data_IF_963485207619
#
_entry.id   IF_963485207619
#
_cell.length_a   1.000
_cell.length_b   1.000
_cell.length_c   1.000
_cell.angle_alpha   90.00
_cell.angle_beta   90.00
_cell.angle_gamma   90.00
#
_symmetry.space_group_name_H-M   'P 1'
#
loop_
_entity.id
_entity.type
_entity.pdbx_description
1 polymer ?
#
# COMPACT_ATOMS: atom_id res chain seq x y z
N UNK A 1 -4.11 -7.35 12.16
CA UNK A 1 -5.31 -7.16 11.72
C UNK A 1 -5.86 -5.79 10.76
N UNK A 2 -5.27 -4.97 11.98
CA UNK A 2 -5.83 -3.23 11.27
C UNK A 2 -4.32 -3.19 10.42
N UNK A 3 -3.30 -3.44 10.35
CA UNK A 3 -2.22 -3.06 9.61
C UNK A 3 -2.79 -4.14 8.05
N UNK A 4 -2.89 -4.98 7.93
CA UNK A 4 -3.71 -5.61 6.48
C UNK A 4 -4.64 -4.65 5.87
N UNK A 5 -5.74 -4.26 7.30
CA UNK A 5 -7.06 -3.31 6.56
C UNK A 5 -6.34 -2.60 6.25
N UNK A 6 -5.17 -1.65 6.27
CA UNK A 6 -4.21 -0.46 6.17
C UNK A 6 -4.41 -0.63 4.55
N UNK A 7 -3.50 -1.55 4.47
CA UNK A 7 -2.40 -2.21 2.99
C UNK A 7 -3.76 -2.73 2.36
N UNK A 8 -4.82 -3.09 2.50
CA UNK A 8 -5.97 -3.68 1.98
C UNK A 8 -6.56 -2.28 1.32
N UNK A 9 -6.96 -1.32 1.95
CA UNK A 9 -7.57 0.38 1.41
C UNK A 9 -6.12 0.90 0.17
N UNK A 10 -5.32 0.62 0.92
CA UNK A 10 -4.10 1.36 -0.06
C UNK A 10 -4.00 0.56 -1.48
N UNK A 11 -4.31 -0.60 -1.80
CA UNK A 11 -4.14 -1.73 -2.66
C UNK A 11 -5.18 -1.10 -3.50
N UNK A 12 -6.37 -1.14 -2.67
CA UNK A 12 -7.62 -0.56 -3.37
C UNK A 12 -7.15 0.30 -3.98
N UNK A 13 -7.18 1.57 -3.53
CA UNK A 13 -7.26 3.17 -4.09
C UNK A 13 -6.42 2.85 -5.47
N UNK A 14 -5.31 2.55 -5.47
CA UNK A 14 -4.25 2.65 -6.31
C UNK A 14 -5.04 1.68 -7.28
N UNK A 15 -5.68 1.02 -7.29
CA UNK A 15 -6.42 0.16 -8.95
C UNK A 15 -7.79 0.80 -8.83
N UNK A 16 -8.50 1.03 -8.21
CA UNK A 16 -9.43 1.98 -8.10
C UNK A 16 -9.58 3.64 -8.63
N UNK A 17 -8.41 3.83 -8.17
CA UNK A 17 -8.24 5.17 -9.11
C UNK A 17 -7.69 5.38 -10.61
N UNK A 18 -6.94 4.21 -10.66
CA UNK A 18 -6.17 3.64 -11.86
C UNK A 18 -7.15 3.26 -13.09
N UNK A 19 -8.30 2.23 -12.47
CA UNK A 19 -9.44 1.92 -13.05
C UNK A 19 -10.60 2.63 -13.16
N UNK A 20 -10.81 3.58 -12.21
CA UNK A 20 -12.19 4.32 -12.62
C UNK A 20 -11.65 5.29 -13.83
N UNK A 21 -12.75 5.78 -14.79
CA UNK A 21 -12.82 6.69 -15.96
C UNK A 21 -12.92 8.36 -15.14
N UNK A 22 -12.18 8.55 -15.83
CA UNK A 22 -11.85 10.30 -15.01
C UNK A 22 -12.85 10.79 -15.71
N UNK A 23 -13.64 10.59 -16.74
CA UNK A 23 -15.04 11.13 -17.49
C UNK A 23 -15.98 10.97 -16.52
N UNK A 24 -15.96 9.80 -15.70
CA UNK A 24 -17.10 9.85 -14.96
C UNK A 24 -17.32 10.62 -13.70
N UNK A 25 -16.13 10.44 -13.32
CA UNK A 25 -15.43 11.02 -12.06
C UNK A 25 -16.00 12.80 -12.10
N UNK A 26 -15.45 12.99 -13.36
CA UNK A 26 -15.50 14.62 -13.85
C UNK A 26 -17.27 14.95 -13.51
N UNK A 27 -18.00 14.16 -14.08
CA UNK A 27 -19.30 13.82 -14.29
C UNK A 27 -20.15 13.87 -13.20
N UNK A 28 -19.79 13.27 -12.14
CA UNK A 28 -19.75 13.16 -10.63
C UNK A 28 -19.33 14.46 -9.85
N UNK A 29 -18.58 14.95 -10.44
CA UNK A 29 -18.35 16.41 -9.39
C UNK A 29 -18.85 17.63 -9.64
N UNK A 30 -19.40 17.43 -11.34
CA UNK A 30 -19.88 18.75 -11.78
C UNK A 30 -21.10 18.59 -11.23
N UNK A 31 -21.61 17.17 -10.48
CA UNK A 31 -23.19 16.75 -9.99
C UNK A 31 -23.06 17.47 -8.82
N UNK A 32 -22.25 17.64 -8.00
CA UNK A 32 -22.14 18.10 -6.67
C UNK A 32 -21.18 17.43 -5.71
N UNK A 33 -20.73 16.02 -6.41
CA UNK A 33 -20.28 15.07 -5.31
C UNK A 33 -18.77 15.92 -4.81
N UNK A 34 -18.54 16.27 -3.66
CA UNK A 34 -16.96 16.70 -3.58
C UNK A 34 -16.00 15.26 -3.40
N UNK A 35 -16.58 14.41 -3.01
CA UNK A 35 -15.76 13.34 -3.17
C UNK A 35 -15.11 12.85 -4.17
N UNK A 36 -16.05 12.86 -5.67
CA UNK A 36 -15.67 12.42 -6.79
C UNK A 36 -14.59 13.78 -7.46
N UNK A 37 -14.74 14.76 -6.70
CA UNK A 37 -14.13 15.73 -7.05
C UNK A 37 -12.58 15.69 -6.43
N UNK A 38 -12.36 15.22 -5.57
CA UNK A 38 -11.58 14.77 -4.91
C UNK A 38 -10.78 13.64 -5.62
N UNK A 39 -10.84 12.60 -6.11
CA UNK A 39 -10.99 11.61 -6.97
C UNK A 39 -10.50 11.81 -8.14
N UNK A 40 -11.24 12.82 -8.43
CA UNK A 40 -10.69 13.05 -10.08
C UNK A 40 -9.38 13.65 -9.66
N UNK A 41 -9.44 14.77 -8.75
CA UNK A 41 -7.33 15.70 -8.33
C UNK A 41 -7.17 14.91 -8.18
N UNK A 42 -6.66 13.30 -7.50
CA UNK A 42 -6.03 12.76 -7.53
C UNK A 42 -5.39 11.70 -8.91
N UNK A 43 -6.57 11.46 -9.27
CA UNK A 43 -6.42 11.04 -11.00
C UNK A 43 -5.52 11.85 -12.10
N UNK A 44 -5.46 13.11 -11.53
CA UNK A 44 -5.03 13.60 -12.42
C UNK A 44 -3.67 13.90 -11.95
N UNK A 45 -3.32 13.67 -10.88
CA UNK A 45 -1.80 13.60 -10.59
C UNK A 45 -1.74 12.32 -10.02
N UNK A 46 -1.28 11.49 -10.84
CA UNK A 46 -0.69 9.87 -10.15
C UNK A 46 0.38 9.55 -9.70
N UNK A 47 1.18 10.38 -10.54
CA UNK A 47 3.05 10.34 -9.55
C UNK A 47 2.97 10.59 -7.86
N UNK A 48 2.37 11.42 -7.59
CA UNK A 48 1.78 11.62 -6.08
C UNK A 48 1.15 11.00 -5.52
N UNK A 49 -0.23 10.79 -5.97
CA UNK A 49 -0.89 9.83 -5.52
C UNK A 49 0.00 8.38 -5.02
N UNK A 50 0.81 7.79 -6.50
CA UNK A 50 1.20 6.28 -6.20
C UNK A 50 2.31 6.38 -5.26
N UNK A 51 3.20 7.89 -5.00
CA UNK A 51 4.07 8.29 -3.85
C UNK A 51 3.30 7.92 -2.70
N UNK A 52 2.67 8.89 -2.69
CA UNK A 52 1.32 8.74 -1.00
C UNK A 52 1.00 7.16 -0.88
N UNK A 53 0.54 6.33 -1.90
CA UNK A 53 0.01 5.22 -1.71
C UNK A 53 0.76 4.27 -1.23
N UNK A 54 2.43 4.42 -1.96
CA UNK A 54 3.66 3.66 -1.64
C UNK A 54 4.24 3.63 -0.81
N UNK A 55 4.39 4.97 0.30
CA UNK A 55 4.71 5.40 1.13
C UNK A 55 4.17 4.73 2.25
N UNK A 56 2.68 4.61 2.25
CA UNK A 56 2.03 4.15 2.98
C UNK A 56 1.80 2.44 3.29
N UNK A 57 1.79 1.80 2.22
CA UNK A 57 2.48 0.44 2.00
C UNK A 57 2.97 0.18 2.72
N UNK A 58 4.63 0.37 2.38
CA UNK A 58 5.78 0.55 2.78
C UNK A 58 5.59 0.35 4.60
N UNK A 59 5.67 1.48 4.67
CA UNK A 59 5.19 1.61 6.34
C UNK A 59 4.71 0.45 6.89
N UNK A 60 3.11 0.64 6.57
CA UNK A 60 2.55 -0.71 7.54
C UNK A 60 3.22 -1.93 7.02
N UNK A 61 3.75 -2.51 6.04
CA UNK A 61 4.78 -3.48 6.08
C UNK A 61 5.73 -3.67 7.18
N UNK A 62 6.67 -2.75 7.08
CA UNK A 62 7.49 -2.33 8.04
C UNK A 62 7.26 -2.83 9.31
N UNK A 63 6.13 -2.09 10.07
CA UNK A 63 5.52 -2.43 11.21
C UNK A 63 4.65 -3.47 11.48
N UNK A 64 4.02 -4.13 10.67
CA UNK A 64 3.68 -5.21 10.98
C UNK A 64 5.22 -6.03 10.79
N UNK A 65 5.66 -6.21 10.48
CA UNK A 65 6.54 -7.69 10.36
C UNK A 65 7.08 -7.30 11.44
N UNK A 66 7.73 -5.78 12.28
CA UNK A 66 8.43 -5.96 13.67
C UNK A 66 7.90 -6.68 14.24
N UNK A 67 6.46 -5.97 14.42
CA UNK A 67 5.06 -6.35 15.46
C UNK A 67 5.12 -8.25 15.58
N UNK A 68 4.97 -8.24 14.56
CA UNK A 68 4.71 -10.41 13.86
C UNK A 68 5.48 -10.90 14.68
N UNK A 69 6.51 -10.82 14.20
CA UNK A 69 8.05 -11.17 14.15
C UNK A 69 8.23 -11.34 15.83
N UNK A 70 8.21 -10.28 16.50
CA UNK A 70 8.43 -9.83 17.93
C UNK A 70 7.46 -10.66 19.19
N UNK A 71 6.18 -10.61 17.91
CA UNK A 71 4.83 -11.37 19.12
C UNK A 71 5.13 -13.10 18.91
N UNK A 72 5.28 -13.35 18.30
CA UNK A 72 4.69 -14.43 17.72
C UNK A 72 5.55 -15.74 17.30
N UNK A 73 6.79 -15.34 17.07
CA UNK A 73 8.12 -15.96 16.89
C UNK A 73 8.39 -16.84 18.52
N UNK A 74 8.81 -16.48 19.34
CA UNK A 74 9.01 -17.16 20.31
C UNK A 74 7.97 -17.85 20.97
N UNK A 75 6.80 -17.66 21.51
CA UNK A 75 5.68 -18.30 21.62
C UNK A 75 5.31 -19.83 20.83
N UNK A 76 5.58 -19.47 19.32
CA UNK A 76 5.25 -20.83 18.52
C UNK A 76 6.86 -21.82 18.64
N UNK A 77 7.84 -21.04 18.90
CA UNK A 77 9.21 -21.87 18.90
C UNK A 77 9.08 -23.17 20.13
N UNK A 78 8.38 -22.46 21.29
CA UNK A 78 8.31 -22.81 22.79
C UNK A 78 7.01 -24.44 22.39
N UNK A 79 5.74 -24.28 21.65
CA UNK A 79 5.17 -24.93 21.13
C UNK A 79 5.53 -26.28 20.26
N UNK A 80 6.79 -25.68 19.79
CA UNK A 80 6.97 -26.86 18.19
C UNK A 80 8.15 -27.74 19.35
N UNK A 81 9.00 -26.81 20.29
CA UNK A 81 10.10 -27.53 21.13
C UNK A 81 8.81 -28.58 21.92
N UNK A 82 7.85 -28.27 22.34
CA UNK A 82 7.28 -29.17 23.30
C UNK A 82 6.74 -30.49 22.43
N UNK A 83 6.09 -30.35 21.22
CA UNK A 83 5.70 -30.91 20.73
C UNK A 83 6.90 -32.22 20.05
N UNK A 84 7.83 -31.17 19.87
CA UNK A 84 8.89 -32.01 19.09
C UNK A 84 10.64 -31.98 19.24
N UNK A 85 10.73 -32.70 20.71
CA UNK A 85 12.07 -32.21 21.57
C UNK A 85 13.11 -32.43 20.17
N UNK A 86 12.84 -33.43 19.30
CA UNK A 86 14.28 -33.63 18.85
C UNK A 86 14.50 -32.28 17.53
N UNK A 87 13.87 -31.19 16.98
CA UNK A 87 13.94 -30.00 16.38
C UNK A 87 14.41 -28.74 17.47
N UNK A 88 14.48 -29.31 18.70
CA UNK A 88 15.16 -28.15 19.68
C UNK A 88 16.02 -27.16 18.79
N UNK A 89 16.83 -27.82 18.49
CA UNK A 89 18.17 -26.41 17.81
C UNK A 89 17.96 -25.54 16.83
N UNK A 90 16.67 -26.35 15.95
CA UNK A 90 15.84 -25.39 15.02
C UNK A 90 14.64 -24.98 15.45
N UNK A 91 13.77 -25.01 16.06
CA UNK A 91 12.52 -24.56 16.68
C UNK A 91 12.26 -22.98 16.09
N UNK A 92 13.28 -22.07 16.09
CA UNK A 92 13.31 -20.91 16.51
C UNK A 92 13.58 -20.57 14.95
N UNK A 93 14.25 -21.33 14.05
CA UNK A 93 14.16 -21.01 12.64
C UNK A 93 13.14 -21.18 11.87
N UNK A 94 12.12 -22.71 12.64
CA UNK A 94 11.27 -23.26 11.82
C UNK A 94 10.10 -22.07 12.10
N UNK A 95 10.12 -21.99 13.49
CA UNK A 95 9.17 -20.82 13.59
C UNK A 95 9.00 -19.33 13.08
N UNK A 96 10.16 -18.76 13.01
CA UNK A 96 10.15 -17.64 12.41
C UNK A 96 9.78 -18.35 10.67
N UNK A 97 9.79 -19.14 10.23
CA UNK A 97 9.56 -19.44 8.61
C UNK A 97 8.33 -19.78 8.49
N UNK A 98 7.64 -20.37 9.33
CA UNK A 98 5.94 -20.82 9.33
C UNK A 98 5.35 -19.33 10.08
N UNK A 99 5.62 -18.48 10.86
CA UNK A 99 5.50 -17.54 11.16
C UNK A 99 5.06 -16.34 10.00
N UNK A 100 6.06 -15.94 9.11
CA UNK A 100 6.40 -15.26 7.99
C UNK A 100 5.49 -15.70 6.66
N UNK A 101 5.48 -17.09 6.62
CA UNK A 101 5.03 -17.85 5.50
C UNK A 101 3.14 -17.34 6.02
N UNK A 102 2.59 -17.65 6.81
CA UNK A 102 1.51 -17.26 7.38
C UNK A 102 0.96 -15.68 7.16
N UNK A 103 2.30 -15.04 7.64
CA UNK A 103 1.32 -13.65 7.70
C UNK A 103 1.39 -13.23 6.19
N UNK A 104 2.64 -13.50 5.54
CA UNK A 104 2.99 -13.35 4.28
C UNK A 104 1.40 -13.87 3.10
N UNK A 105 1.03 -14.92 3.54
CA UNK A 105 -0.11 -15.82 2.65
C UNK A 105 -1.60 -14.34 3.27
N UNK A 106 -1.84 -13.87 4.48
CA UNK A 106 -2.87 -14.00 4.71
C UNK A 106 -2.82 -12.35 4.38
N UNK A 107 -1.74 -11.30 4.56
CA UNK A 107 -1.24 -10.40 4.45
C UNK A 107 -1.69 -10.18 2.56
N UNK A 108 -0.87 -11.07 1.62
CA UNK A 108 -1.34 -11.30 0.15
C UNK A 108 -2.53 -11.67 -0.10
N UNK A 109 -3.79 -11.84 0.63
CA UNK A 109 -4.89 -12.04 0.27
C UNK A 109 -5.71 -11.38 0.92
N UNK A 110 -5.78 -10.88 2.25
CA UNK A 110 -6.44 -9.86 2.69
C UNK A 110 -6.11 -8.23 2.42
N UNK A 111 -4.75 -8.12 2.18
CA UNK A 111 -4.08 -7.32 2.19
C UNK A 111 -4.20 -6.74 0.68
N UNK A 112 -4.01 -7.38 -0.10
CA UNK A 112 -4.10 -6.94 -1.80
C UNK A 112 -4.96 -7.80 -2.84
N UNK A 113 -4.64 -9.53 -2.80
CA UNK A 113 -6.18 -9.53 -3.82
C UNK A 113 -7.34 -9.46 -3.62
N UNK A 114 -7.77 -9.60 -2.38
CA UNK A 114 -9.50 -9.34 -2.31
C UNK A 114 -9.89 -7.94 -2.47
N UNK A 115 -8.90 -6.71 -2.17
CA UNK A 115 -9.04 -5.37 -2.10
C UNK A 115 -8.80 -5.19 -3.98
N UNK A 116 -8.21 -5.47 -4.14
CA UNK A 116 -7.94 -5.45 -6.07
C UNK A 116 -8.27 -5.88 -7.20
N UNK A 117 -9.36 -7.08 -6.65
CA UNK A 117 -11.08 -7.38 -6.96
C UNK A 117 -12.05 -7.05 -7.34
N UNK A 118 -12.61 -6.15 -5.37
CA UNK A 118 -12.95 -5.50 -5.23
C UNK A 118 -12.83 -4.04 -5.83
N UNK A 119 -11.72 -2.69 -5.88
CA UNK A 119 -11.55 -2.00 -6.95
C UNK A 119 -11.78 -2.23 -8.74
N UNK A 120 -11.48 -3.30 -8.90
CA UNK A 120 -11.32 -3.65 -10.68
C UNK A 120 -13.14 -3.63 -10.85
N UNK A 121 -14.09 -4.70 -9.72
CA UNK A 121 -15.49 -4.51 -10.04
C UNK A 121 -15.95 -3.47 -9.87
N UNK A 122 -15.53 -2.52 -9.05
CA UNK A 122 -16.62 -1.17 -8.50
C UNK A 122 -15.42 0.20 -8.46
N UNK A 123 -14.70 0.32 -9.63
CA UNK A 123 -13.30 1.22 -9.69
C UNK A 123 -14.16 3.01 -9.05
N UNK A 124 -15.62 2.99 -9.65
CA UNK A 124 -15.86 4.47 -9.42
C UNK A 124 -16.40 4.67 -8.04
N UNK A 125 -16.78 3.69 -7.68
CA UNK A 125 -17.73 3.78 -6.19
C UNK A 125 -16.11 3.88 -5.10
N UNK A 126 -15.64 3.03 -5.16
CA UNK A 126 -14.31 2.85 -4.82
C UNK A 126 -13.66 3.63 -4.35
N UNK A 127 -13.36 5.03 -5.54
CA UNK A 127 -12.22 5.79 -5.76
C UNK A 127 -13.14 6.73 -5.02
N UNK A 128 -13.92 7.13 -5.01
CA UNK A 128 -15.44 8.21 -4.71
C UNK A 128 -14.76 7.94 -2.95
N UNK A 129 -15.21 7.02 -2.21
CA UNK A 129 -15.25 6.32 -0.71
C UNK A 129 -13.78 7.22 -0.63
N UNK A 130 -12.66 6.61 -1.20
CA UNK A 130 -11.46 6.48 -0.46
C UNK A 130 -10.85 7.92 -0.74
N UNK A 131 -11.11 8.43 -1.79
CA UNK A 131 -10.96 9.58 -2.32
C UNK A 131 -10.33 10.75 -1.37
N UNK A 132 -11.38 11.20 -0.09
CA UNK A 132 -10.82 11.98 0.84
C UNK A 132 -9.83 11.47 1.93
N UNK A 133 -9.28 10.35 2.49
CA UNK A 133 -8.75 10.18 3.42
C UNK A 133 -7.39 9.95 2.57
N UNK A 134 -7.29 9.84 1.40
CA UNK A 134 -6.26 9.39 1.00
C UNK A 134 -5.39 10.77 -0.07
N UNK A 135 -6.64 11.83 -0.19
CA UNK A 135 -6.40 13.03 -0.80
C UNK A 135 -5.57 13.69 0.81
N UNK A 136 -6.12 14.17 1.65
CA UNK A 136 -5.88 14.59 2.95
C UNK A 136 -4.25 14.09 3.70
N UNK A 137 -3.81 12.98 2.87
CA UNK A 137 -2.87 12.04 3.30
C UNK A 137 -1.94 12.34 2.09
N UNK A 138 -2.02 12.76 1.26
CA UNK A 138 -1.28 13.02 0.35
C UNK A 138 -0.90 14.48 0.15
N UNK A 139 -1.86 15.33 1.11
CA UNK A 139 -1.33 17.03 1.34
C UNK A 139 -0.40 16.60 2.64
N UNK A 140 -0.61 15.80 3.24
CA UNK A 140 0.39 15.73 4.44
C UNK A 140 1.45 15.10 4.39
N UNK A 141 1.42 14.14 3.79
CA UNK A 141 2.61 13.53 3.01
C UNK A 141 3.81 14.12 2.09
N UNK A 142 3.26 15.54 1.41
CA UNK A 142 3.72 16.17 0.35
C UNK A 142 5.29 16.56 0.78
N UNK A 143 5.81 17.06 1.43
CA UNK A 143 7.19 17.06 1.64
C UNK A 143 8.14 15.96 1.79
N UNK A 144 7.50 14.98 2.33
CA UNK A 144 7.88 13.65 2.64
C UNK A 144 8.21 13.02 0.81
N UNK A 145 7.06 13.16 -0.03
CA UNK A 145 6.96 13.02 -1.59
C UNK A 145 8.07 14.02 -2.27
N UNK A 146 8.23 14.91 -1.96
CA UNK A 146 9.02 16.07 -2.64
C UNK A 146 10.48 15.97 -2.24
N UNK A 147 10.78 15.12 -1.39
CA UNK A 147 12.27 15.13 -0.78
C UNK A 147 12.76 13.48 -1.28
N UNK A 148 11.99 12.54 -1.43
CA UNK A 148 12.07 11.11 -2.17
C UNK A 148 12.08 11.81 -3.85
N UNK A 149 11.39 12.54 -4.29
CA UNK A 149 11.55 12.79 -5.43
C UNK A 149 13.06 13.32 -6.02
N UNK A 150 12.97 14.45 -5.41
CA UNK A 150 14.41 14.90 -5.17
C UNK A 150 15.86 13.88 -5.12
N UNK A 151 15.30 12.87 -4.42
CA UNK A 151 16.50 12.06 -3.81
C UNK A 151 16.49 10.92 -5.11
N UNK A 152 15.40 10.55 -5.54
CA UNK A 152 15.48 9.63 -7.04
C UNK A 152 16.07 10.44 -7.88
N UNK A 153 15.47 11.60 -8.50
CA UNK A 153 16.10 12.58 -9.40
C UNK A 153 17.55 12.40 -9.69
N UNK A 154 18.31 12.70 -8.46
CA UNK A 154 19.60 12.84 -8.21
C UNK A 154 20.79 11.61 -8.16
N UNK A 155 19.83 10.18 -7.71
CA UNK A 155 20.21 9.18 -8.04
C UNK A 155 20.25 8.59 -9.47
N UNK A 156 19.26 9.13 -9.87
CA UNK A 156 19.32 8.71 -11.24
C UNK A 156 20.77 9.50 -12.19
N UNK A 157 20.67 10.97 -11.77
CA UNK A 157 21.49 11.85 -12.41
C UNK A 157 22.96 10.41 -12.04
N UNK A 158 23.20 10.28 -11.08
CA UNK A 158 24.50 9.84 -10.91
C UNK A 158 24.77 8.61 -11.51
N UNK A 159 23.21 7.90 -11.90
CA UNK A 159 23.65 6.58 -12.78
C UNK A 159 23.67 6.95 -14.41
N UNK A 160 23.39 8.21 -14.57
CA UNK A 160 23.82 8.70 -16.05
C UNK A 160 22.75 8.65 -16.74
N UNK A 161 21.30 8.80 -16.03
CA UNK A 161 20.02 8.65 -17.01
C UNK A 161 19.31 9.94 -17.16
N UNK A 162 19.04 10.04 -17.74
CA UNK A 162 18.43 11.89 -17.82
C UNK A 162 16.88 11.21 -17.85
N UNK A 163 15.83 11.99 -17.09
CA UNK A 163 15.03 11.80 -17.11
C UNK A 163 14.61 13.08 -17.98
N UNK A 164 13.25 12.51 -18.60
CA UNK A 164 12.35 12.70 -20.03
C UNK A 164 11.94 13.87 -18.75
N UNK A 165 11.63 15.28 -18.80
CA UNK A 165 10.96 15.83 -18.55
C UNK A 165 9.82 15.49 -19.48
N UNK A 166 8.63 15.14 -19.12
CA UNK A 166 6.99 15.06 -20.12
C UNK A 166 7.33 16.55 -20.23
N UNK A 167 7.11 16.85 -21.31
CA UNK A 167 6.74 18.14 -21.60
C UNK A 167 4.78 18.30 -20.99
N UNK A 168 4.75 19.03 -20.42
CA UNK A 168 2.89 18.97 -20.37
C UNK A 168 2.15 19.48 -21.65
N UNK A 169 1.91 18.56 -22.03
CA UNK A 169 1.02 18.75 -23.52
C UNK A 169 -0.09 19.39 -22.90
#
# INVERSE_FOLDING_TARGET
>A
RRSSDLNGIFSMTELAIVNAKKRRLEEMAESGNERAKKAFELAENPNEMFSTIQIGITLVGILTGLYSGATFSAPLADVLVKAFPSIAPYAASISSFLIVSIITYLSLVIGELVPKRLAINSPEAIAVVVSKPIYWLSQALKPIVLFLGVSTDFLLKILGVTVKEEAPV
#
